data_IF_269991108519
#
_entry.id   IF_269991108519
#
_cell.length_a   1.000
_cell.length_b   1.000
_cell.length_c   1.000
_cell.angle_alpha   90.00
_cell.angle_beta   90.00
_cell.angle_gamma   90.00
#
_symmetry.space_group_name_H-M   'P 1'
#
loop_
_entity.id
_entity.type
_entity.pdbx_description
1 polymer ?
#
# COMPACT_ATOMS: atom_id res chain seq x y z
N UNK A 1 -32.36 -45.19 -22.50
CA UNK A 1 -30.98 -44.75 -23.22
C UNK A 1 -31.05 -43.86 -23.98
N UNK A 2 -30.38 -42.60 -23.50
CA UNK A 2 -29.79 -42.02 -22.30
C UNK A 2 -29.73 -40.25 -22.83
N UNK A 3 -30.46 -39.96 -22.26
CA UNK A 3 -30.48 -38.53 -22.46
C UNK A 3 -29.61 -37.48 -21.22
N UNK A 4 -28.02 -37.73 -21.43
CA UNK A 4 -26.78 -37.21 -20.40
C UNK A 4 -27.01 -35.53 -21.05
N UNK A 5 -27.44 -34.67 -20.51
CA UNK A 5 -27.10 -33.13 -21.22
C UNK A 5 -25.64 -32.86 -20.99
N UNK A 6 -25.17 -32.91 -22.53
CA UNK A 6 -23.58 -31.95 -22.21
C UNK A 6 -23.91 -30.53 -21.77
N UNK A 7 -23.17 -30.72 -20.11
CA UNK A 7 -22.94 -29.32 -19.74
C UNK A 7 -21.99 -29.05 -20.04
N UNK A 8 -22.51 -27.94 -21.22
CA UNK A 8 -21.60 -26.82 -21.75
C UNK A 8 -20.22 -26.75 -20.92
N UNK A 9 -19.03 -26.41 -21.19
CA UNK A 9 -17.92 -26.17 -19.99
C UNK A 9 -18.05 -24.32 -20.02
N UNK A 10 -16.81 -24.18 -18.92
CA UNK A 10 -17.06 -23.32 -18.17
C UNK A 10 -18.25 -21.97 -18.71
N UNK A 11 -19.39 -21.67 -18.66
CA UNK A 11 -20.00 -19.99 -18.88
C UNK A 11 -19.06 -19.04 -17.71
N UNK A 12 -17.61 -19.08 -18.20
CA UNK A 12 -17.18 -17.43 -17.64
C UNK A 12 -17.99 -16.47 -17.28
N UNK A 13 -18.75 -16.32 -16.76
CA UNK A 13 -19.90 -14.66 -16.39
C UNK A 13 -18.91 -14.03 -16.73
N UNK A 14 -19.28 -13.16 -17.21
CA UNK A 14 -18.56 -11.49 -17.61
C UNK A 14 -18.35 -11.23 -16.20
N UNK A 15 -19.17 -11.26 -15.14
CA UNK A 15 -18.86 -11.10 -13.50
C UNK A 15 -17.74 -11.53 -13.45
N UNK A 16 -17.56 -13.03 -12.88
CA UNK A 16 -16.44 -13.42 -12.75
C UNK A 16 -15.18 -13.08 -13.01
N UNK A 17 -15.11 -13.10 -14.50
CA UNK A 17 -13.75 -12.38 -15.05
C UNK A 17 -13.30 -10.64 -14.66
N UNK A 18 -14.74 -9.88 -14.81
CA UNK A 18 -14.12 -8.69 -14.07
C UNK A 18 -14.01 -8.86 -12.59
N UNK A 19 -14.33 -9.59 -11.50
CA UNK A 19 -14.18 -9.91 -10.34
C UNK A 19 -12.47 -10.30 -10.12
N UNK A 20 -12.05 -11.14 -11.10
CA UNK A 20 -10.30 -12.14 -10.93
C UNK A 20 -9.77 -10.25 -11.51
N UNK A 21 -10.35 -9.98 -12.32
CA UNK A 21 -9.48 -8.87 -12.75
C UNK A 21 -9.12 -7.73 -11.94
N UNK A 22 -10.46 -7.28 -11.42
CA UNK A 22 -10.27 -6.04 -9.86
C UNK A 22 -9.43 -6.93 -9.08
N UNK A 23 -9.63 -7.88 -8.78
CA UNK A 23 -8.64 -8.48 -7.38
C UNK A 23 -7.26 -8.51 -7.97
N UNK A 24 -6.71 -8.95 -8.86
CA UNK A 24 -5.83 -9.18 -9.50
C UNK A 24 -4.90 -7.44 -9.60
N UNK A 25 -5.65 -5.96 -10.01
CA UNK A 25 -5.07 -4.73 -9.97
C UNK A 25 -5.18 -4.49 -8.24
N UNK A 26 -6.09 -4.98 -7.31
CA UNK A 26 -6.06 -4.26 -5.97
C UNK A 26 -4.54 -5.14 -5.40
N UNK A 27 -4.33 -6.84 -5.87
CA UNK A 27 -3.42 -6.31 -5.17
C UNK A 27 -2.02 -6.23 -6.02
N UNK A 28 -1.93 -6.18 -7.20
CA UNK A 28 -0.63 -5.63 -7.93
C UNK A 28 -0.26 -4.06 -6.84
N UNK A 29 -1.58 -3.09 -6.84
CA UNK A 29 -1.36 -2.18 -6.10
C UNK A 29 -1.24 -2.28 -4.94
N UNK A 30 -1.74 -3.02 -3.87
CA UNK A 30 -0.95 -3.39 -2.54
C UNK A 30 0.24 -3.55 -2.51
N UNK A 31 1.13 -4.37 -3.40
CA UNK A 31 2.55 -4.84 -3.63
C UNK A 31 3.33 -3.84 -3.55
N UNK A 32 2.89 -3.17 -4.65
CA UNK A 32 3.28 -1.84 -5.65
C UNK A 32 3.05 -0.74 -4.41
N UNK A 33 2.40 -0.53 -3.63
CA UNK A 33 2.21 0.32 -2.65
C UNK A 33 3.12 0.37 -1.25
N UNK A 34 3.04 -1.22 -0.90
CA UNK A 34 3.84 -1.48 0.06
C UNK A 34 5.18 -1.56 0.37
N UNK A 35 5.91 -1.70 -0.90
CA UNK A 35 7.62 -1.99 -1.33
C UNK A 35 7.30 -0.25 -1.55
N UNK A 36 6.89 0.84 -2.20
CA UNK A 36 7.13 2.28 -2.22
C UNK A 36 7.00 3.33 -0.65
N UNK A 37 5.99 2.60 -0.12
CA UNK A 37 6.20 3.01 1.48
C UNK A 37 7.17 2.47 2.22
N UNK A 38 7.47 1.12 1.94
CA UNK A 38 8.71 0.75 2.80
C UNK A 38 9.77 1.75 2.07
N UNK A 39 10.02 2.18 1.23
CA UNK A 39 11.31 2.94 0.85
C UNK A 39 10.49 4.43 1.42
N UNK A 40 9.95 5.21 1.37
CA UNK A 40 9.63 6.44 1.33
C UNK A 40 9.90 6.52 3.09
N UNK A 41 9.63 4.98 3.91
CA UNK A 41 9.81 5.52 5.48
C UNK A 41 11.50 5.33 5.85
N UNK A 42 12.27 4.19 4.58
CA UNK A 42 13.67 4.63 5.08
C UNK A 42 14.16 5.53 4.80
N UNK A 43 13.40 6.58 3.78
CA UNK A 43 14.57 7.65 3.52
C UNK A 43 13.92 8.55 4.60
N UNK A 44 13.06 8.50 5.31
CA UNK A 44 12.51 9.38 6.61
C UNK A 44 14.39 9.43 7.53
N UNK A 45 14.09 7.92 8.22
CA UNK A 45 15.51 7.55 8.91
C UNK A 45 16.84 7.94 8.68
N UNK A 46 17.34 9.23 7.89
CA UNK A 46 17.97 9.65 7.28
C UNK A 46 18.65 10.81 8.16
N UNK A 47 18.05 11.22 9.36
CA UNK A 47 18.37 12.33 10.24
C UNK A 47 17.43 12.26 11.89
N UNK A 48 18.76 12.11 12.26
CA UNK A 48 18.31 12.03 14.05
C UNK A 48 18.71 10.24 14.75
N UNK A 49 18.85 9.68 14.02
CA UNK A 49 19.29 8.52 14.75
C UNK A 49 20.60 8.36 15.62
N UNK A 50 21.20 9.13 15.83
CA UNK A 50 22.69 8.90 16.09
C UNK A 50 22.54 9.26 17.82
N UNK A 51 23.18 8.49 18.60
CA UNK A 51 23.77 8.54 19.51
C UNK A 51 23.34 9.83 20.40
N UNK A 52 24.12 10.64 20.00
CA UNK A 52 24.11 12.44 19.96
C UNK A 52 22.51 12.80 20.04
N UNK A 53 21.97 12.47 19.43
CA UNK A 53 20.83 13.13 19.55
C UNK A 53 19.93 12.52 20.51
N UNK A 54 19.69 11.13 20.48
CA UNK A 54 19.23 10.25 21.96
C UNK A 54 19.79 11.02 23.45
N UNK A 55 21.08 11.06 23.49
CA UNK A 55 21.73 11.66 24.40
C UNK A 55 21.68 12.94 24.57
N UNK A 56 20.99 13.69 24.17
CA UNK A 56 20.90 15.53 24.60
C UNK A 56 21.33 16.45 23.41
N UNK A 57 21.72 16.08 22.27
CA UNK A 57 22.10 16.59 20.91
C UNK A 57 21.77 18.00 21.25
N UNK A 58 22.54 19.20 21.52
CA UNK A 58 22.87 19.91 22.18
C UNK A 58 21.90 21.39 21.80
N UNK A 59 21.41 22.14 22.79
CA UNK A 59 20.65 23.48 22.71
C UNK A 59 20.60 24.37 21.66
N UNK A 60 21.85 23.85 20.29
CA UNK A 60 21.61 24.38 19.06
C UNK A 60 21.64 23.71 17.90
N UNK A 61 21.12 22.61 18.26
CA UNK A 61 21.03 21.31 17.10
C UNK A 61 20.11 21.70 15.90
N UNK A 62 18.86 22.41 15.95
CA UNK A 62 17.56 22.24 15.51
C UNK A 62 17.53 23.41 14.51
N UNK A 63 17.96 24.60 14.53
CA UNK A 63 17.70 25.54 13.57
C UNK A 63 18.37 25.76 12.15
N UNK A 64 18.62 24.65 11.74
CA UNK A 64 19.26 24.56 10.00
C UNK A 64 18.53 22.81 9.03
N UNK A 65 17.96 22.43 9.83
CA UNK A 65 16.92 21.25 8.78
C UNK A 65 15.75 21.53 8.28
N UNK A 66 16.07 21.95 6.66
CA UNK A 66 15.47 21.17 5.34
C UNK A 66 13.78 21.56 5.62
N UNK A 67 12.73 21.78 7.12
CA UNK A 67 11.99 21.70 7.38
C UNK A 67 10.52 21.44 6.14
N UNK A 68 10.88 22.21 5.37
CA UNK A 68 10.25 22.12 3.78
C UNK A 68 10.15 20.60 3.32
N UNK A 69 11.07 20.42 2.68
CA UNK A 69 11.52 18.94 2.06
C UNK A 69 10.76 18.24 3.15
N UNK A 70 11.27 18.08 4.54
CA UNK A 70 11.01 16.41 5.71
C UNK A 70 9.31 17.15 5.85
N UNK A 71 8.52 17.82 5.97
CA UNK A 71 7.29 18.18 5.73
C UNK A 71 6.51 17.67 4.67
N UNK A 72 7.32 17.94 3.08
CA UNK A 72 6.36 17.41 2.20
C UNK A 72 6.88 15.87 2.33
N UNK A 73 7.84 15.31 2.59
CA UNK A 73 8.19 13.82 2.72
C UNK A 73 6.88 13.13 3.54
N UNK A 74 6.92 13.82 4.71
CA UNK A 74 5.66 13.11 5.62
C UNK A 74 4.49 13.24 4.90
N UNK A 75 3.99 14.05 4.56
CA UNK A 75 2.87 14.92 3.96
C UNK A 75 2.51 13.30 2.46
N UNK A 76 3.54 13.42 1.96
CA UNK A 76 3.31 12.23 0.77
C UNK A 76 3.14 10.95 1.35
N UNK A 77 4.11 10.63 2.10
CA UNK A 77 4.24 9.03 3.16
C UNK A 77 2.49 9.01 3.78
N UNK A 78 1.81 9.98 4.78
CA UNK A 78 0.77 9.47 4.98
C UNK A 78 -0.25 9.65 3.86
N UNK A 79 -0.58 10.11 2.81
CA UNK A 79 -1.30 10.26 1.69
C UNK A 79 -0.63 8.62 1.23
N UNK A 80 0.20 8.15 1.58
CA UNK A 80 0.29 6.71 0.22
C UNK A 80 0.05 6.06 1.65
N UNK A 81 0.54 6.30 2.78
CA UNK A 81 -0.22 4.98 3.91
C UNK A 81 -1.69 4.98 4.13
N UNK A 82 -2.88 5.95 3.71
CA UNK A 82 -3.84 6.00 3.70
C UNK A 82 -4.38 5.36 2.66
N UNK A 83 -3.48 5.81 1.06
CA UNK A 83 -4.57 4.67 -0.04
C UNK A 83 -3.91 3.13 0.21
N UNK A 84 -2.81 2.90 0.49
CA UNK A 84 -2.05 1.79 0.99
C UNK A 84 -3.29 0.87 1.93
N UNK A 85 -3.90 1.38 2.51
CA UNK A 85 -4.70 0.98 3.69
C UNK A 85 -6.20 0.71 3.00
N UNK A 86 -6.71 1.68 2.63
CA UNK A 86 -8.28 1.47 2.13
C UNK A 86 -7.65 0.35 1.32
N UNK A 87 -6.75 0.02 0.20
CA UNK A 87 -6.83 -0.57 -0.79
C UNK A 87 -6.65 -2.12 0.43
N UNK A 88 -5.73 -2.41 1.32
CA UNK A 88 -6.28 -3.42 1.86
C UNK A 88 -7.80 -3.72 2.38
N UNK A 89 -8.36 -2.98 2.70
CA UNK A 89 -10.00 -2.86 3.46
C UNK A 89 -10.71 -3.32 2.19
N UNK A 90 -10.53 -2.65 0.99
CA UNK A 90 -11.06 -2.84 -0.62
C UNK A 90 -10.69 -4.60 -1.22
N UNK A 91 -9.93 -5.12 -0.73
CA UNK A 91 -9.31 -6.15 -1.03
C UNK A 91 -9.99 -7.40 -0.14
N UNK A 92 -10.17 -6.87 0.88
CA UNK A 92 -10.49 -8.20 2.06
C UNK A 92 -12.38 -8.02 2.29
N UNK A 93 -12.48 -6.48 2.07
CA UNK A 93 -14.22 -6.72 2.00
C UNK A 93 -14.46 -7.46 0.04
N UNK A 94 -13.60 -7.54 -0.80
CA UNK A 94 -13.85 -8.16 -2.08
C UNK A 94 -14.04 -9.39 -1.94
N UNK A 95 -12.58 -10.38 -0.76
CA UNK A 95 -12.59 -11.53 -0.60
C UNK A 95 -13.84 -12.34 0.35
N UNK A 96 -14.32 -10.87 1.11
CA UNK A 96 -15.28 -11.53 1.83
C UNK A 96 -16.53 -11.82 1.23
N UNK A 97 -17.05 -10.72 0.21
CA UNK A 97 -18.32 -10.93 -0.54
C UNK A 97 -18.43 -12.10 -1.55
N UNK A 98 -17.36 -12.06 -2.14
CA UNK A 98 -17.11 -12.92 -3.45
C UNK A 98 -17.38 -14.59 -2.75
#
# INVERSE_FOLDING_TARGET
>A
MRSVPTSVGPALSLKDVLVDVLRIILQILLVLTSAFLTLLVLMHKGKGGGLSDMFGGGISSSVGSSGVAERNLNRITVAFALVWAVVIVLLGLLQKVV
#
